data_IF_537002257662
#
_entry.id   IF_537002257662
#
_cell.length_a   1.000
_cell.length_b   1.000
_cell.length_c   1.000
_cell.angle_alpha   90.00
_cell.angle_beta   90.00
_cell.angle_gamma   90.00
#
_symmetry.space_group_name_H-M   'P 1'
#
loop_
_entity.id
_entity.type
_entity.pdbx_description
1 polymer ?
#
# COMPACT_ATOMS: atom_id res chain seq x y z
N UNK A 1 15.50 3.62 18.85
CA UNK A 1 16.60 2.60 18.58
C UNK A 1 15.72 1.73 18.00
N UNK A 2 15.04 0.66 18.47
CA UNK A 2 14.76 -0.19 18.01
C UNK A 2 13.98 -0.29 16.48
N UNK A 3 13.15 0.20 16.67
CA UNK A 3 12.12 0.42 15.99
C UNK A 3 12.44 1.54 14.65
N UNK A 4 13.21 2.23 14.46
CA UNK A 4 14.65 2.96 13.84
C UNK A 4 14.92 1.49 12.85
N UNK A 5 15.77 1.09 14.15
CA UNK A 5 16.49 -0.29 13.35
C UNK A 5 16.22 -1.25 12.46
N UNK A 6 14.54 -1.54 12.70
CA UNK A 6 13.50 -2.19 12.08
C UNK A 6 13.21 -1.59 11.27
N UNK A 7 13.14 -0.10 10.92
CA UNK A 7 12.25 0.57 9.58
C UNK A 7 13.52 0.87 8.23
N UNK A 8 14.83 0.80 9.36
CA UNK A 8 16.17 1.05 7.89
C UNK A 8 15.87 -0.38 7.49
N UNK A 9 15.63 -1.19 8.48
CA UNK A 9 15.90 -2.90 7.55
C UNK A 9 14.44 -3.13 6.46
N UNK A 10 14.01 -2.81 6.98
CA UNK A 10 12.69 -2.83 5.78
C UNK A 10 12.95 -2.42 5.00
N UNK A 11 13.56 -0.71 4.62
CA UNK A 11 13.47 0.11 3.81
C UNK A 11 15.06 -0.57 2.76
N UNK A 12 15.76 -1.13 3.68
CA UNK A 12 16.75 -2.27 2.59
C UNK A 12 15.96 -2.69 1.42
N UNK A 13 15.05 -3.48 2.30
CA UNK A 13 14.41 -4.99 1.45
C UNK A 13 13.80 -4.35 0.97
N UNK A 14 12.89 -3.66 1.01
CA UNK A 14 11.45 -3.19 0.45
C UNK A 14 10.87 -1.70 0.43
N UNK A 15 12.05 -1.00 -0.37
CA UNK A 15 11.55 0.67 -0.29
C UNK A 15 10.03 0.95 -0.20
N UNK A 16 9.86 0.29 -1.73
CA UNK A 16 8.01 0.63 -1.76
C UNK A 16 7.22 0.10 -0.36
N UNK A 17 7.62 -0.74 -0.24
CA UNK A 17 6.35 -1.03 0.97
C UNK A 17 6.59 -0.19 2.00
N UNK A 18 7.89 0.08 2.89
CA UNK A 18 8.51 1.36 3.58
C UNK A 18 7.85 2.46 3.74
N UNK A 19 7.94 3.18 2.15
CA UNK A 19 7.20 4.53 1.81
C UNK A 19 5.75 4.47 1.57
N UNK A 20 5.27 3.86 1.27
CA UNK A 20 4.19 3.34 1.15
C UNK A 20 3.12 3.40 2.60
N UNK A 21 4.13 2.98 3.92
CA UNK A 21 3.67 2.67 5.07
C UNK A 21 3.16 4.54 5.22
N UNK A 22 3.68 5.31 4.97
CA UNK A 22 3.82 6.80 5.47
C UNK A 22 2.24 7.53 4.97
N UNK A 23 1.79 6.42 3.41
CA UNK A 23 0.51 7.10 3.02
C UNK A 23 -0.56 6.86 3.96
N UNK A 24 -0.52 7.58 4.86
CA UNK A 24 -1.78 7.10 5.84
C UNK A 24 -2.47 8.74 5.97
N UNK A 25 -3.57 8.59 7.10
CA UNK A 25 -4.51 10.01 7.19
C UNK A 25 -3.77 11.07 7.30
N UNK A 26 -2.49 11.24 7.85
CA UNK A 26 -2.14 12.23 8.44
C UNK A 26 -0.98 12.84 7.44
N UNK A 27 -1.51 12.42 6.22
CA UNK A 27 -0.19 12.41 4.67
C UNK A 27 1.51 12.57 5.23
N UNK A 28 1.89 11.70 6.54
CA UNK A 28 3.20 11.62 6.61
C UNK A 28 4.16 11.71 5.48
N UNK A 29 4.22 10.99 4.44
CA UNK A 29 4.71 10.72 3.05
C UNK A 29 5.18 12.48 2.84
N UNK A 30 4.60 13.59 2.53
CA UNK A 30 4.80 14.75 2.78
C UNK A 30 5.79 15.20 3.62
N UNK A 31 6.60 14.56 5.38
CA UNK A 31 7.13 14.96 5.84
C UNK A 31 8.72 14.41 5.42
N UNK A 32 8.37 13.76 4.34
CA UNK A 32 10.20 13.37 3.52
C UNK A 32 10.62 14.69 2.97
N UNK A 33 11.80 14.30 3.29
CA UNK A 33 12.54 15.52 1.90
C UNK A 33 12.78 14.75 0.74
N UNK A 34 12.27 14.65 0.19
CA UNK A 34 12.54 14.90 -1.44
C UNK A 34 13.24 15.69 -2.73
N UNK A 35 12.80 17.31 -2.29
CA UNK A 35 13.75 18.26 -2.80
C UNK A 35 13.69 19.58 -2.53
N UNK A 36 14.66 20.06 -2.13
CA UNK A 36 14.45 21.73 -1.11
C UNK A 36 13.57 22.42 -1.76
N UNK A 37 12.92 22.65 -2.44
CA UNK A 37 11.70 23.58 -3.12
C UNK A 37 10.53 22.65 -2.96
N UNK A 38 10.53 21.95 -2.36
CA UNK A 38 9.29 20.61 -2.01
C UNK A 38 7.85 21.66 -1.35
N UNK A 39 8.27 22.64 -0.53
CA UNK A 39 7.29 23.66 0.37
C UNK A 39 6.89 24.72 -0.48
N UNK A 40 7.61 24.75 -2.00
CA UNK A 40 7.37 25.76 -2.85
C UNK A 40 6.21 25.11 -3.90
N UNK A 41 5.53 24.25 -3.97
CA UNK A 41 4.86 23.33 -4.26
C UNK A 41 3.62 23.27 -3.39
N UNK A 42 2.30 23.39 -4.36
CA UNK A 42 0.97 22.72 -3.64
C UNK A 42 1.42 21.07 -3.14
N UNK A 43 0.61 21.49 -1.98
CA UNK A 43 0.63 19.81 -1.27
C UNK A 43 -0.34 19.27 -1.77
N UNK A 44 -1.46 19.27 -2.14
CA UNK A 44 -2.47 18.57 -3.12
C UNK A 44 -1.86 18.05 -4.60
N UNK A 45 -1.44 19.00 -5.36
CA UNK A 45 -0.40 18.54 -6.35
C UNK A 45 0.69 17.88 -5.95
N UNK A 46 1.31 17.90 -5.43
CA UNK A 46 2.26 17.09 -4.59
C UNK A 46 1.98 15.68 -4.17
N UNK A 47 1.24 15.88 -3.52
CA UNK A 47 0.42 13.99 -2.81
C UNK A 47 -0.34 13.41 -4.13
N UNK A 48 -1.17 14.42 -5.54
CA UNK A 48 -1.57 13.36 -6.14
C UNK A 48 -0.35 12.59 -7.34
N UNK A 49 0.49 13.40 -7.26
CA UNK A 49 1.94 13.21 -8.10
C UNK A 49 2.70 11.84 -7.42
N UNK A 50 2.75 12.05 -5.80
CA UNK A 50 3.20 10.92 -4.99
C UNK A 50 2.23 10.10 -5.22
N UNK A 51 1.12 9.73 -5.40
CA UNK A 51 -0.16 8.73 -4.90
C UNK A 51 0.29 8.08 -6.16
N UNK A 52 0.32 9.01 -7.57
CA UNK A 52 0.31 8.61 -9.01
C UNK A 52 1.56 7.27 -9.06
N UNK A 53 2.51 8.07 -8.99
CA UNK A 53 3.53 7.22 -8.83
C UNK A 53 3.94 5.77 -7.94
N UNK A 54 3.20 6.18 -6.75
CA UNK A 54 3.12 4.87 -6.09
C UNK A 54 1.77 4.15 -6.85
N UNK A 55 0.99 4.55 -7.56
CA UNK A 55 0.11 3.48 -8.03
C UNK A 55 0.92 3.01 -9.66
N UNK A 56 1.30 3.25 -10.48
CA UNK A 56 2.52 3.44 -11.64
C UNK A 56 3.38 1.96 -10.66
N UNK A 57 4.12 1.97 -9.46
CA UNK A 57 4.96 1.49 -9.14
C UNK A 57 4.52 -0.05 -8.66
N UNK A 58 3.46 0.26 -8.14
CA UNK A 58 2.33 -1.22 -7.30
C UNK A 58 2.09 -2.20 -8.24
N UNK A 59 1.31 -1.37 -9.50
CA UNK A 59 0.65 -2.13 -10.35
C UNK A 59 1.71 -2.70 -11.38
N UNK A 60 3.12 -2.18 -11.45
CA UNK A 60 4.62 -2.74 -12.30
C UNK A 60 5.12 -3.99 -11.55
N UNK A 61 4.90 -3.59 -10.30
CA UNK A 61 5.51 -4.97 -9.33
C UNK A 61 4.89 -6.15 -9.07
N UNK A 62 3.46 -5.11 -9.22
CA UNK A 62 2.06 -6.61 -8.12
C UNK A 62 2.50 -6.39 -7.09
N UNK A 63 1.49 -6.79 -6.06
CA UNK A 63 1.18 -7.36 -4.61
C UNK A 63 0.79 -8.25 -4.53
N UNK A 64 1.61 -9.13 -3.62
CA UNK A 64 1.35 -11.02 -3.20
C UNK A 64 0.05 -10.62 -1.88
N UNK A 65 -1.26 -11.01 -1.67
CA UNK A 65 -1.99 -10.57 -0.94
C UNK A 65 -2.03 -11.66 0.11
N UNK A 66 -1.81 -12.35 -0.17
CA UNK A 66 -1.35 -13.88 0.75
C UNK A 66 0.08 -13.23 2.08
N UNK A 67 1.10 -12.31 1.33
CA UNK A 67 2.04 -11.49 2.28
C UNK A 67 1.40 -10.52 2.76
N UNK A 68 0.20 -9.64 2.50
CA UNK A 68 -0.24 -8.70 3.16
C UNK A 68 -1.19 -9.26 4.25
N UNK A 69 -1.76 -10.40 4.07
CA UNK A 69 -2.52 -11.33 5.29
C UNK A 69 -1.06 -11.45 6.35
N UNK A 70 0.01 -12.13 5.83
CA UNK A 70 0.67 -12.62 7.52
C UNK A 70 1.43 -11.36 7.74
N UNK A 71 1.84 -10.46 6.77
CA UNK A 71 2.68 -9.52 7.44
C UNK A 71 1.63 -7.97 7.34
N UNK A 72 1.62 -7.15 8.57
CA UNK A 72 1.02 -6.13 8.30
C UNK A 72 0.96 -5.08 7.69
N UNK A 73 2.33 -5.17 7.68
CA UNK A 73 3.61 -3.96 7.45
C UNK A 73 3.68 -3.90 5.76
N UNK A 74 3.06 -4.70 4.86
CA UNK A 74 3.21 -5.14 3.75
C UNK A 74 1.59 -4.70 3.24
N UNK A 75 0.73 -4.75 3.78
CA UNK A 75 -0.26 -4.78 3.42
C UNK A 75 -0.48 -3.07 2.76
N UNK A 76 -0.10 -1.97 3.21
CA UNK A 76 -0.05 -0.42 2.78
C UNK A 76 0.05 -0.59 1.51
N UNK A 77 0.59 -1.04 0.43
CA UNK A 77 0.53 -1.48 -0.33
C UNK A 77 -0.70 -1.30 -1.60
N UNK A 78 -1.85 -2.61 -0.73
CA UNK A 78 -3.01 -2.61 -1.06
C UNK A 78 -4.01 -1.43 -1.82
N UNK A 79 -3.72 -0.18 -1.35
CA UNK A 79 -4.49 0.94 -1.76
C UNK A 79 -4.14 1.26 -2.82
N UNK A 80 -2.52 1.68 -3.21
CA UNK A 80 -2.76 1.33 -4.65
C UNK A 80 -2.63 0.63 -5.79
N UNK A 81 -3.18 -0.76 -5.52
CA UNK A 81 -3.02 -1.82 -6.49
C UNK A 81 -4.87 -1.18 -7.52
N UNK A 82 -4.34 -0.81 -8.74
CA UNK A 82 -5.74 -0.38 -9.30
C UNK A 82 -7.24 -0.86 -9.11
N UNK A 83 -7.86 -0.08 -8.99
CA UNK A 83 -9.48 -0.48 -8.71
C UNK A 83 -9.77 -0.82 -7.22
N UNK A 84 -8.39 -0.63 -6.12
CA UNK A 84 -8.35 -0.42 -5.11
C UNK A 84 -8.35 1.00 -4.49
N UNK A 85 -8.60 0.95 -3.12
CA UNK A 85 -8.53 2.55 -2.20
C UNK A 85 -8.15 1.83 -0.80
N UNK A 86 -7.60 2.74 -0.21
CA UNK A 86 -7.59 2.54 1.09
C UNK A 86 -8.86 1.99 1.95
N UNK A 87 -10.10 1.94 1.74
CA UNK A 87 -11.40 1.42 2.49
C UNK A 87 -11.57 0.08 1.61
N UNK A 88 -11.29 0.17 0.39
CA UNK A 88 -11.61 -1.49 -0.15
C UNK A 88 -10.14 -2.45 0.23
N UNK A 89 -9.01 -1.70 0.27
CA UNK A 89 -7.92 -2.52 0.56
C UNK A 89 -7.75 -3.40 1.88
N UNK A 90 -8.70 -2.45 2.84
CA UNK A 90 -8.87 -2.68 4.19
C UNK A 90 -10.11 -3.92 4.45
N UNK A 91 -11.10 -3.00 3.45
CA UNK A 91 -12.05 -4.29 3.29
C UNK A 91 -11.41 -5.69 3.17
N UNK A 92 -10.75 -5.70 1.97
CA UNK A 92 -10.52 -7.01 1.19
C UNK A 92 -9.72 -7.90 2.22
N UNK A 93 -8.81 -7.05 2.68
CA UNK A 93 -7.78 -8.16 3.84
C UNK A 93 -8.88 -9.03 5.20
N UNK A 94 -9.90 -7.68 5.97
CA UNK A 94 -10.83 -7.99 6.39
C UNK A 94 -11.78 -9.20 5.77
N UNK A 95 -12.44 -9.43 4.97
CA UNK A 95 -12.90 -10.50 4.31
C UNK A 95 -12.00 -11.81 4.42
N UNK A 96 -11.00 -11.88 3.72
CA UNK A 96 -9.91 -12.87 3.55
C UNK A 96 -9.35 -13.50 4.94
N UNK A 97 -9.21 -12.25 6.03
CA UNK A 97 -8.68 -13.00 7.44
C UNK A 97 -10.10 -13.80 8.36
N UNK A 98 -11.40 -12.98 8.02
CA UNK A 98 -12.18 -13.77 8.66
C UNK A 98 -12.90 -15.68 8.15
N UNK A 99 -12.65 -15.52 6.89
CA UNK A 99 -12.66 -16.69 6.22
C UNK A 99 -11.50 -17.78 6.26
N UNK A 100 -10.46 -17.36 7.17
CA UNK A 100 -8.82 -18.21 7.46
C UNK A 100 -8.58 -18.63 6.13
N UNK A 101 -8.85 -17.71 5.04
CA UNK A 101 -8.74 -18.56 3.59
C UNK A 101 -7.11 -17.39 3.02
N UNK A 102 -6.04 -18.38 2.79
CA UNK A 102 -5.07 -18.40 1.72
C UNK A 102 -5.37 -17.86 0.17
N UNK A 103 -5.42 -17.08 -0.40
CA UNK A 103 -5.64 -16.76 -1.85
C UNK A 103 -4.70 -17.60 -2.44
N UNK A 104 -6.05 -19.24 -2.83
CA UNK A 104 -4.98 -19.89 -3.46
C UNK A 104 -4.87 -19.95 -4.94
N UNK A 105 -6.67 -19.02 -5.55
CA UNK A 105 -6.27 -18.52 -6.65
C UNK A 105 -7.12 -17.25 -7.00
N UNK A 106 -6.49 -16.76 -7.97
CA UNK A 106 -7.73 -15.00 -8.72
C UNK A 106 -9.24 -15.13 -8.27
N UNK A 107 -9.04 -16.61 -8.51
CA UNK A 107 -10.99 -16.70 -8.82
C UNK A 107 -11.41 -16.66 -7.87
N UNK A 108 -10.91 -17.08 -6.24
CA UNK A 108 -11.42 -16.59 -4.78
C UNK A 108 -11.60 -15.30 -4.71
N UNK A 109 -10.91 -14.14 -5.38
CA UNK A 109 -11.56 -12.48 -4.99
C UNK A 109 -12.85 -12.09 -5.96
N UNK A 110 -13.35 -13.02 -7.05
CA UNK A 110 -14.47 -12.59 -7.61
C UNK A 110 -15.72 -13.15 -6.87
N UNK A 111 -15.71 -14.92 -6.07
CA UNK A 111 -16.37 -15.70 -5.52
C UNK A 111 -16.63 -15.32 -3.99
N UNK A 112 -15.75 -14.57 -3.22
CA UNK A 112 -15.21 -14.23 -1.97
C UNK A 112 -15.44 -13.04 -1.36
N UNK A 113 -14.97 -12.32 -2.30
CA UNK A 113 -13.91 -10.54 -2.02
C UNK A 113 -15.62 -9.85 -2.65
N UNK A 114 -16.64 -10.46 -3.81
CA UNK A 114 -17.21 -10.07 -4.60
C UNK A 114 -16.77 -9.23 -5.42
N UNK A 115 -15.49 -8.94 -6.24
CA UNK A 115 -14.77 -8.42 -6.99
C UNK A 115 -15.18 -8.64 -8.15
N UNK A 116 -16.52 -8.26 -8.37
CA UNK A 116 -16.80 -8.72 -9.34
C UNK A 116 -16.63 -7.79 -10.86
N UNK A 117 -16.89 -8.15 -12.31
CA UNK A 117 -16.52 -7.62 -13.71
C UNK A 117 -17.29 -6.05 -13.22
N UNK A 118 -16.49 -4.96 -13.76
CA UNK A 118 -16.94 -3.44 -13.47
C UNK A 118 -17.83 -3.00 -14.22
#
# INVERSE_FOLDING_TARGET
MLRQAISLGRLLLDPLIEYAHLCNTDDDILCVSYHPLQSEVNKEELLFALSLEFINRVNEVGVDVNRCLEYSHTSYLLQFVCGLGPRKAVHLLKILKQNDNLLESRTKLVTLCRMGPK
#
